data_IF_245927842179
#
_entry.id   IF_245927842179
#
_cell.length_a   1.000
_cell.length_b   1.000
_cell.length_c   1.000
_cell.angle_alpha   90.00
_cell.angle_beta   90.00
_cell.angle_gamma   90.00
#
_symmetry.space_group_name_H-M   'P 1'
#
loop_
_entity.id
_entity.type
_entity.pdbx_description
1 polymer ?
#
# COMPACT_ATOMS: atom_id res chain seq x y z
N UNK A 1 4.44 63.93 -33.82
CA UNK A 1 3.12 63.65 -33.53
C UNK A 1 2.84 63.14 -32.07
N UNK A 2 3.33 62.23 -31.04
CA UNK A 2 3.45 62.63 -29.60
C UNK A 2 3.06 63.91 -28.58
N UNK A 3 3.85 64.79 -29.42
CA UNK A 3 3.69 66.28 -28.82
C UNK A 3 2.45 66.70 -29.11
N UNK A 4 1.26 66.31 -30.61
CA UNK A 4 0.13 67.35 -30.23
C UNK A 4 -1.03 66.13 -29.44
N UNK A 5 -0.61 65.28 -29.26
CA UNK A 5 -1.48 64.52 -28.06
C UNK A 5 -1.44 64.63 -27.00
N UNK A 6 -0.17 65.25 -26.21
CA UNK A 6 0.24 65.90 -25.23
C UNK A 6 -0.02 67.66 -24.64
N UNK A 7 0.07 68.07 -26.12
CA UNK A 7 -0.53 69.75 -26.08
C UNK A 7 -1.75 69.48 -26.12
N UNK A 8 -3.12 68.73 -26.88
CA UNK A 8 -4.43 68.33 -26.67
C UNK A 8 -4.69 67.74 -25.11
N UNK A 9 -3.94 67.43 -24.16
CA UNK A 9 -3.87 67.02 -23.10
C UNK A 9 -4.02 67.67 -22.38
N UNK A 10 -2.98 69.04 -22.39
CA UNK A 10 -2.62 70.15 -21.47
C UNK A 10 -3.71 71.05 -21.55
N UNK A 11 -4.73 71.61 -22.84
CA UNK A 11 -5.77 72.00 -23.32
C UNK A 11 -7.04 71.08 -22.80
N UNK A 12 -7.09 70.58 -22.03
CA UNK A 12 -8.55 69.34 -21.96
C UNK A 12 -9.33 69.17 -22.70
N UNK A 13 -8.65 68.61 -23.87
CA UNK A 13 -9.68 68.76 -25.43
C UNK A 13 -9.24 67.22 -25.33
N UNK A 14 -8.86 66.42 -24.54
CA UNK A 14 -9.27 64.87 -24.52
C UNK A 14 -9.93 63.95 -25.18
N UNK A 15 -11.45 64.25 -25.10
CA UNK A 15 -12.56 63.68 -25.88
C UNK A 15 -12.34 63.79 -27.36
N UNK A 16 -12.04 65.21 -28.13
CA UNK A 16 -11.32 65.31 -29.03
C UNK A 16 -10.11 64.61 -30.02
N UNK A 17 -9.33 64.26 -28.91
CA UNK A 17 -7.88 63.94 -28.74
C UNK A 17 -8.01 62.31 -29.21
N UNK A 18 -9.25 62.07 -28.17
CA UNK A 18 -9.12 60.20 -28.49
C UNK A 18 -9.84 59.64 -29.59
N UNK A 19 -10.60 60.31 -30.47
CA UNK A 19 -11.66 60.74 -31.39
C UNK A 19 -10.49 60.82 -32.88
N UNK A 20 -9.48 61.53 -32.37
CA UNK A 20 -8.39 62.41 -33.53
C UNK A 20 -7.08 60.60 -33.43
N UNK A 21 -6.97 60.33 -32.18
CA UNK A 21 -5.83 59.06 -31.79
C UNK A 21 -6.79 57.88 -32.30
N UNK A 22 -8.05 57.65 -32.47
CA UNK A 22 -8.63 56.21 -33.26
C UNK A 22 -8.82 56.52 -34.44
N UNK A 23 -8.81 57.74 -35.59
CA UNK A 23 -8.86 57.77 -36.22
C UNK A 23 -7.77 57.64 -37.17
N UNK A 24 -6.03 57.92 -36.60
CA UNK A 24 -4.96 57.74 -37.15
C UNK A 24 -4.20 56.31 -36.84
N UNK A 25 -4.87 55.67 -36.08
CA UNK A 25 -4.64 54.37 -35.98
C UNK A 25 -3.65 54.11 -34.27
N UNK A 26 -3.58 55.00 -33.73
CA UNK A 26 -2.92 55.21 -32.30
C UNK A 26 -3.63 55.06 -31.46
N UNK A 27 -3.48 53.58 -31.16
CA UNK A 27 -4.35 52.82 -29.94
C UNK A 27 -3.97 52.87 -28.59
N UNK A 28 -2.74 53.23 -28.92
CA UNK A 28 -2.27 53.54 -26.66
C UNK A 28 -2.06 54.71 -26.69
N UNK A 29 -2.38 55.74 -27.32
CA UNK A 29 -2.69 56.93 -27.24
C UNK A 29 -4.11 57.57 -26.55
N UNK A 30 -4.92 56.48 -27.75
CA UNK A 30 -6.47 56.45 -27.67
C UNK A 30 -6.72 55.94 -26.52
N UNK A 31 -6.45 54.96 -26.19
CA UNK A 31 -6.84 54.14 -24.53
C UNK A 31 -6.04 54.52 -23.79
N UNK A 32 -4.73 55.32 -23.42
CA UNK A 32 -4.37 56.05 -22.07
C UNK A 32 -5.42 57.24 -22.01
N UNK A 33 -5.75 58.14 -23.04
CA UNK A 33 -6.89 59.14 -23.43
C UNK A 33 -8.45 58.76 -22.42
N UNK A 34 -8.69 57.71 -22.79
CA UNK A 34 -9.89 57.03 -22.95
C UNK A 34 -10.38 56.31 -21.05
N UNK A 35 -8.83 56.01 -20.85
CA UNK A 35 -8.93 55.35 -19.00
C UNK A 35 -8.14 56.49 -18.43
N UNK A 36 -7.05 57.21 -18.73
CA UNK A 36 -6.67 58.29 -17.85
C UNK A 36 -7.44 59.41 -17.71
N UNK A 37 -7.67 60.05 -18.76
CA UNK A 37 -8.14 61.39 -18.98
C UNK A 37 -9.60 61.42 -18.87
N UNK A 38 -10.28 60.85 -19.34
CA UNK A 38 -11.92 60.54 -19.71
C UNK A 38 -12.60 59.72 -18.50
N UNK A 39 -12.14 58.83 -18.31
CA UNK A 39 -12.68 57.72 -17.26
C UNK A 39 -14.15 56.68 -17.84
N UNK A 40 -14.07 56.66 -19.03
CA UNK A 40 -14.75 56.59 -19.83
C UNK A 40 -14.25 54.49 -20.42
N UNK A 41 -14.14 54.33 -18.94
CA UNK A 41 -13.73 52.84 -19.08
C UNK A 41 -15.20 51.33 -19.79
N UNK A 42 -16.31 51.88 -20.16
CA UNK A 42 -16.92 50.91 -20.66
C UNK A 42 -16.79 50.97 -22.32
N UNK A 43 -16.49 52.22 -22.30
CA UNK A 43 -15.75 52.66 -24.11
C UNK A 43 -14.44 52.07 -24.65
N UNK A 44 -13.67 51.98 -23.70
CA UNK A 44 -12.21 51.61 -23.42
C UNK A 44 -12.37 50.20 -23.32
N UNK A 45 -13.35 49.01 -23.31
CA UNK A 45 -13.24 48.15 -23.01
C UNK A 45 -13.76 47.23 -24.18
N UNK A 46 -15.26 48.12 -24.83
CA UNK A 46 -15.74 47.68 -26.41
C UNK A 46 -14.52 48.05 -27.40
N UNK A 47 -13.77 49.36 -27.38
CA UNK A 47 -12.47 49.55 -28.28
C UNK A 47 -11.72 48.20 -28.05
N UNK A 48 -11.47 47.58 -26.95
CA UNK A 48 -10.16 46.33 -26.64
C UNK A 48 -10.67 45.39 -27.08
N UNK A 49 -12.03 44.98 -26.96
CA UNK A 49 -12.30 43.95 -27.75
C UNK A 49 -12.88 43.47 -29.32
N UNK A 50 -12.93 44.84 -29.62
CA UNK A 50 -12.67 44.94 -31.15
C UNK A 50 -11.17 44.75 -32.00
N UNK A 51 -10.63 44.05 -31.09
CA UNK A 51 -9.11 44.56 -31.60
C UNK A 51 -8.20 42.84 -31.53
N UNK A 52 -7.28 42.69 -32.71
CA UNK A 52 -6.77 41.24 -32.37
C UNK A 52 -6.05 41.13 -31.13
N UNK A 53 -6.33 40.07 -30.64
CA UNK A 53 -6.27 39.12 -29.31
C UNK A 53 -4.70 39.53 -28.12
N UNK A 54 -4.07 39.68 -29.48
CA UNK A 54 -2.21 39.78 -29.31
C UNK A 54 -2.21 41.79 -28.98
N UNK A 55 -2.78 42.63 -29.46
CA UNK A 55 -2.84 43.73 -28.95
C UNK A 55 -3.83 43.86 -27.85
N UNK A 56 -4.64 43.37 -27.64
CA UNK A 56 -5.73 43.87 -26.33
C UNK A 56 -5.21 43.25 -25.08
N UNK A 57 -4.27 41.84 -25.03
CA UNK A 57 -3.90 41.40 -23.81
C UNK A 57 -2.39 42.61 -23.27
N UNK A 58 -1.99 42.84 -24.87
CA UNK A 58 -0.73 44.31 -24.51
C UNK A 58 -1.93 45.36 -23.31
N UNK A 59 -2.68 45.51 -23.69
CA UNK A 59 -3.81 47.10 -23.28
C UNK A 59 -4.05 46.51 -21.96
N UNK A 60 -4.70 45.23 -21.56
CA UNK A 60 -4.80 44.61 -20.37
C UNK A 60 -3.83 44.59 -19.48
N UNK A 61 -2.74 43.98 -19.97
CA UNK A 61 -1.83 44.71 -19.13
C UNK A 61 -1.40 45.80 -18.84
N UNK A 62 -1.54 46.49 -19.08
CA UNK A 62 -1.64 48.27 -19.06
C UNK A 62 -2.59 49.01 -17.99
N UNK A 63 -3.59 48.74 -18.63
CA UNK A 63 -5.04 49.21 -17.97
C UNK A 63 -5.69 48.47 -17.42
N UNK A 64 -5.75 46.90 -17.63
CA UNK A 64 -6.39 46.29 -16.83
C UNK A 64 -7.31 46.63 -15.54
N UNK A 65 -6.23 46.79 -14.46
CA UNK A 65 -6.62 47.09 -12.99
C UNK A 65 -7.55 48.06 -13.16
N UNK A 66 -7.78 49.35 -13.87
CA UNK A 66 -7.90 50.37 -13.97
C UNK A 66 -9.87 49.90 -14.49
N UNK A 67 -9.66 49.72 -15.28
CA UNK A 67 -10.89 48.95 -15.95
C UNK A 67 -11.94 48.12 -15.49
N UNK A 68 -10.69 47.25 -14.53
CA UNK A 68 -11.48 46.32 -13.72
C UNK A 68 -12.02 46.63 -12.35
N UNK A 69 -11.73 47.63 -11.55
CA UNK A 69 -11.89 48.42 -10.74
C UNK A 69 -13.10 49.09 -11.03
N UNK A 70 -13.50 49.99 -12.53
CA UNK A 70 -14.35 50.86 -12.65
C UNK A 70 -15.89 49.91 -13.02
N UNK A 71 -15.65 48.56 -14.03
CA UNK A 71 -16.42 47.89 -14.81
C UNK A 71 -16.29 46.68 -14.19
N UNK A 72 -16.36 45.96 -13.46
CA UNK A 72 -16.00 44.30 -13.27
C UNK A 72 -16.81 43.61 -14.26
N UNK A 73 -17.90 43.38 -14.27
CA UNK A 73 -18.51 42.84 -15.16
C UNK A 73 -18.20 42.63 -16.59
N UNK A 74 -17.83 44.10 -17.43
CA UNK A 74 -17.86 43.86 -19.00
C UNK A 74 -16.33 44.00 -19.07
N UNK A 75 -15.44 43.91 -17.73
CA UNK A 75 -14.10 43.25 -17.89
C UNK A 75 -13.98 41.83 -17.74
N UNK A 76 -15.33 41.43 -17.26
CA UNK A 76 -14.95 40.04 -17.07
C UNK A 76 -15.13 39.07 -18.33
N UNK A 77 -16.07 39.82 -18.42
CA UNK A 77 -16.85 39.78 -20.50
C UNK A 77 -15.88 39.63 -21.55
N UNK A 78 -14.94 40.53 -21.45
CA UNK A 78 -13.64 40.94 -22.16
C UNK A 78 -12.57 39.62 -21.90
N UNK A 79 -12.15 39.39 -20.71
CA UNK A 79 -11.37 38.76 -20.06
C UNK A 79 -11.59 37.16 -20.87
N UNK A 80 -13.09 36.85 -20.58
CA UNK A 80 -13.41 35.56 -21.20
C UNK A 80 -13.12 35.58 -22.10
N UNK A 81 -13.78 36.39 -23.28
CA UNK A 81 -13.70 35.98 -24.72
C UNK A 81 -12.37 36.55 -25.44
N UNK A 82 -11.34 36.74 -24.53
CA UNK A 82 -10.06 36.73 -24.58
C UNK A 82 -9.67 35.54 -24.42
N UNK A 83 -9.93 34.39 -23.43
CA UNK A 83 -9.28 33.02 -23.08
C UNK A 83 -10.08 32.11 -24.52
N UNK A 84 -11.61 32.60 -24.57
CA UNK A 84 -12.21 32.03 -26.10
C UNK A 84 -11.27 31.87 -27.82
N UNK A 85 -10.58 33.38 -27.89
CA UNK A 85 -10.29 33.58 -29.26
C UNK A 85 -8.75 33.24 -28.96
N UNK A 86 -8.02 33.72 -27.90
CA UNK A 86 -6.29 33.10 -27.84
C UNK A 86 -6.17 31.68 -27.95
N UNK A 87 -6.27 30.73 -28.94
CA UNK A 87 -5.69 29.45 -28.85
C UNK A 87 -4.53 29.08 -28.91
N UNK A 88 -4.24 29.70 -27.38
CA UNK A 88 -2.86 29.32 -27.12
C UNK A 88 -1.06 29.67 -27.14
N UNK A 89 -1.48 31.31 -27.83
CA UNK A 89 -0.78 32.17 -27.87
C UNK A 89 -0.46 32.94 -26.82
N UNK A 90 -1.21 32.80 -25.76
CA UNK A 90 -0.91 33.73 -24.54
C UNK A 90 -0.98 32.79 -23.07
N UNK A 91 -0.29 33.17 -22.38
CA UNK A 91 -0.81 32.71 -20.87
C UNK A 91 -1.36 33.32 -19.97
N UNK A 92 -2.60 32.60 -19.66
CA UNK A 92 -3.96 33.41 -18.67
C UNK A 92 -3.76 33.41 -17.69
N UNK A 93 -2.18 33.22 -17.18
CA UNK A 93 -1.60 33.31 -15.64
C UNK A 93 -1.57 34.67 -15.26
N UNK A 94 -0.81 35.59 -16.27
CA UNK A 94 -0.56 36.73 -16.74
C UNK A 94 -1.79 37.66 -16.24
N UNK A 95 -3.07 37.31 -16.77
CA UNK A 95 -4.21 38.21 -16.64
C UNK A 95 -4.65 38.22 -15.59
N UNK A 96 -4.14 36.92 -14.21
CA UNK A 96 -4.18 36.91 -12.99
C UNK A 96 -3.86 38.01 -12.53
N UNK A 97 -2.55 38.90 -12.70
CA UNK A 97 -2.44 40.54 -12.00
C UNK A 97 -3.77 41.76 -12.36
N UNK A 98 -4.40 41.52 -13.29
CA UNK A 98 -5.58 42.53 -12.89
C UNK A 98 -6.76 41.92 -12.17
N UNK A 99 -6.44 40.94 -11.13
CA UNK A 99 -8.00 40.70 -10.25
C UNK A 99 -7.05 41.09 -8.60
N UNK A 100 -7.18 42.82 -8.13
CA UNK A 100 -6.42 43.36 -7.21
C UNK A 100 -7.71 42.99 -6.18
N UNK A 101 -7.29 41.87 -5.07
CA UNK A 101 -8.32 41.71 -3.89
C UNK A 101 -9.44 41.52 -3.84
N UNK A 102 -9.89 41.43 -5.12
CA UNK A 102 -11.66 40.25 -5.38
C UNK A 102 -11.31 39.12 -5.61
N UNK A 103 -11.35 38.07 -4.54
CA UNK A 103 -11.08 36.90 -4.87
C UNK A 103 -12.62 35.92 -5.45
N UNK A 104 -13.63 36.55 -5.60
CA UNK A 104 -14.94 35.93 -5.83
C UNK A 104 -14.71 35.90 -7.24
N UNK A 105 -14.41 37.11 -8.15
CA UNK A 105 -14.21 36.94 -9.28
C UNK A 105 -13.15 36.35 -10.26
N UNK A 106 -12.07 36.43 -9.32
CA UNK A 106 -10.62 36.21 -9.79
C UNK A 106 -11.08 34.29 -9.85
N UNK A 107 -11.84 33.70 -8.44
CA UNK A 107 -12.22 31.81 -9.18
C UNK A 107 -13.13 32.21 -9.99
N UNK A 108 -14.13 32.83 -10.05
CA UNK A 108 -15.18 32.56 -11.68
C UNK A 108 -14.44 32.86 -12.76
N UNK A 109 -13.31 33.42 -12.82
CA UNK A 109 -12.30 33.99 -14.07
C UNK A 109 -11.85 32.14 -14.11
N UNK A 110 -10.74 31.83 -13.64
CA UNK A 110 -10.24 31.19 -13.40
C UNK A 110 -10.61 29.68 -13.95
N UNK A 111 -12.15 29.14 -13.06
CA UNK A 111 -12.85 28.31 -13.35
C UNK A 111 -12.95 28.03 -14.88
N UNK A 112 -13.32 29.61 -15.59
CA UNK A 112 -13.76 29.49 -16.82
C UNK A 112 -12.55 29.13 -17.46
N UNK A 113 -11.19 29.72 -16.87
CA UNK A 113 -10.01 29.27 -17.84
C UNK A 113 -10.01 27.85 -17.92
N UNK A 114 -9.74 27.17 -16.60
CA UNK A 114 -9.52 26.11 -16.52
C UNK A 114 -10.33 24.86 -17.10
N UNK A 115 -11.92 25.58 -17.82
CA UNK A 115 -12.23 24.71 -18.87
C UNK A 115 -11.88 24.56 -20.37
N UNK A 116 -10.80 25.36 -20.37
CA UNK A 116 -10.46 25.67 -22.12
C UNK A 116 -9.23 25.45 -22.08
N UNK A 117 -7.75 25.46 -20.92
CA UNK A 117 -6.85 25.74 -21.13
C UNK A 117 -5.96 24.19 -20.78
N UNK A 118 -5.33 24.14 -21.43
CA UNK A 118 -4.75 22.50 -21.26
C UNK A 118 -2.96 23.24 -21.30
N UNK A 119 -2.27 21.83 -20.12
CA UNK A 119 -0.38 22.47 -20.43
C UNK A 119 -0.15 23.39 -19.39
N UNK A 120 0.94 23.79 -19.61
CA UNK A 120 2.02 24.77 -18.35
C UNK A 120 0.87 25.75 -17.40
N UNK A 121 0.05 26.03 -18.43
CA UNK A 121 -0.98 27.56 -17.88
C UNK A 121 -1.46 26.84 -16.75
N UNK A 122 -1.95 25.54 -17.58
CA UNK A 122 -3.45 24.86 -16.58
C UNK A 122 -2.44 24.82 -14.96
N UNK A 123 -1.37 23.95 -14.91
CA UNK A 123 -0.97 23.94 -13.68
C UNK A 123 -0.86 25.23 -12.43
N UNK A 124 -0.54 26.10 -13.32
CA UNK A 124 -0.63 27.76 -12.36
C UNK A 124 -1.54 28.05 -12.14
N UNK A 125 -2.76 27.76 -13.09
CA UNK A 125 -4.33 28.38 -12.62
C UNK A 125 -4.81 27.55 -11.49
N UNK A 126 -4.33 25.90 -11.43
CA UNK A 126 -4.80 25.27 -10.74
C UNK A 126 -3.72 25.69 -9.24
N UNK A 127 -2.82 26.06 -9.41
CA UNK A 127 -2.23 26.68 -7.99
C UNK A 127 -2.52 27.87 -7.25
N UNK A 128 -3.02 28.50 -8.30
CA UNK A 128 -3.17 29.70 -7.84
C UNK A 128 -5.08 29.70 -7.24
N UNK A 129 -5.92 29.06 -7.82
CA UNK A 129 -7.05 28.77 -7.69
C UNK A 129 -7.19 27.71 -6.20
N UNK A 130 -6.22 27.21 -5.92
CA UNK A 130 -5.62 25.91 -4.80
C UNK A 130 -5.57 27.43 -3.12
N UNK A 131 -4.52 28.05 -4.04
CA UNK A 131 -3.95 29.40 -3.17
C UNK A 131 -4.77 30.50 -2.38
N UNK A 132 -5.74 30.50 -3.30
CA UNK A 132 -6.74 31.40 -2.94
C UNK A 132 -7.95 30.85 -2.19
N UNK A 133 -8.63 29.84 -2.43
CA UNK A 133 -9.34 29.19 -1.92
C UNK A 133 -8.90 28.93 -0.78
N UNK A 134 -7.49 28.21 0.27
CA UNK A 134 -7.37 27.49 1.00
C UNK A 134 -6.80 29.16 2.04
N UNK A 135 -6.61 29.78 1.42
CA UNK A 135 -6.54 31.40 1.87
C UNK A 135 -7.64 31.81 2.46
N UNK A 136 -8.85 31.86 1.65
CA UNK A 136 -10.05 31.88 1.84
C UNK A 136 -10.71 30.81 3.37
N UNK A 137 -10.09 29.89 2.96
CA UNK A 137 -10.27 28.61 4.34
C UNK A 137 -9.49 29.75 5.66
N UNK A 138 -8.48 29.92 5.52
CA UNK A 138 -7.69 30.62 6.66
C UNK A 138 -8.68 32.07 7.45
N UNK A 139 -8.98 32.79 6.30
CA UNK A 139 -9.46 34.19 7.09
C UNK A 139 -10.94 33.40 7.55
N UNK A 140 -11.43 32.68 7.79
CA UNK A 140 -13.08 31.58 8.15
C UNK A 140 -13.91 31.75 7.42
N UNK A 141 -13.29 32.29 5.81
CA UNK A 141 -14.37 32.75 4.79
C UNK A 141 -15.62 30.91 4.27
N UNK A 142 -14.56 30.07 4.42
CA UNK A 142 -15.35 28.70 3.99
C UNK A 142 -14.89 27.68 4.91
N UNK A 143 -15.75 26.92 5.16
CA UNK A 143 -15.82 25.82 6.78
C UNK A 143 -15.66 24.48 5.66
N UNK A 144 -15.34 23.71 6.57
CA UNK A 144 -14.87 22.12 6.60
C UNK A 144 -15.13 21.67 5.00
N UNK A 145 -16.97 21.72 5.36
CA UNK A 145 -17.60 21.13 4.65
C UNK A 145 -17.74 21.32 3.11
N UNK A 146 -17.06 22.68 3.15
CA UNK A 146 -17.00 23.78 1.82
C UNK A 146 -16.02 23.06 1.00
N UNK A 147 -14.61 23.00 1.56
CA UNK A 147 -13.56 22.11 1.28
C UNK A 147 -13.74 20.88 0.28
N UNK A 148 -14.73 20.38 0.29
CA UNK A 148 -15.13 19.27 -0.31
C UNK A 148 -15.17 19.67 -1.66
N UNK A 149 -16.41 20.58 -2.06
CA UNK A 149 -17.09 21.13 -3.13
C UNK A 149 -16.04 22.14 -3.57
N UNK A 150 -15.42 22.78 -3.01
CA UNK A 150 -14.43 24.26 -3.79
C UNK A 150 -13.09 23.62 -3.80
N UNK A 151 -12.65 22.72 -2.77
CA UNK A 151 -10.95 22.43 -2.86
C UNK A 151 -10.59 21.42 -3.66
N UNK A 152 -11.47 20.01 -3.11
CA UNK A 152 -11.05 19.07 -3.45
C UNK A 152 -10.93 18.73 -5.08
N UNK A 153 -11.83 19.09 -5.86
CA UNK A 153 -12.30 19.18 -7.13
C UNK A 153 -11.32 19.66 -8.39
N UNK A 154 -10.42 20.56 -7.36
CA UNK A 154 -9.31 21.12 -8.08
C UNK A 154 -7.75 20.07 -7.96
N UNK A 155 -7.72 19.27 -7.34
CA UNK A 155 -6.27 18.46 -6.48
C UNK A 155 -6.31 17.40 -7.53
N UNK A 156 -5.71 17.39 -8.89
CA UNK A 156 -5.00 16.85 -9.61
C UNK A 156 -3.50 16.06 -9.22
N UNK A 157 -3.10 14.86 -10.21
CA UNK A 157 -2.08 14.44 -9.62
C UNK A 157 0.00 15.24 -9.85
N UNK A 158 -0.88 15.86 -10.41
CA UNK A 158 0.09 17.29 -10.83
C UNK A 158 0.37 18.25 -9.52
N UNK A 159 -0.54 18.49 -9.20
CA UNK A 159 -0.36 19.48 -8.25
C UNK A 159 -0.19 18.97 -6.44
N UNK A 160 -0.57 17.71 -6.46
CA UNK A 160 -1.09 17.51 -4.95
C UNK A 160 0.07 17.60 -3.85
N UNK A 161 1.60 17.52 -4.07
CA UNK A 161 2.77 17.64 -3.45
C UNK A 161 2.78 18.91 -3.04
N UNK A 162 2.62 20.14 -4.62
CA UNK A 162 2.84 21.44 -4.04
C UNK A 162 1.00 21.72 -2.88
N UNK A 163 0.02 21.42 -3.43
CA UNK A 163 -1.05 21.52 -2.58
C UNK A 163 -0.97 21.05 -0.89
N UNK A 164 -0.18 19.71 -1.07
CA UNK A 164 0.09 19.47 0.83
C UNK A 164 0.89 20.35 1.47
N UNK A 165 1.96 20.95 0.35
CA UNK A 165 2.66 22.43 1.42
C UNK A 165 1.87 23.27 1.42
N UNK A 166 1.14 23.71 0.58
CA UNK A 166 0.03 25.25 0.89
C UNK A 166 -0.92 24.93 2.17
N UNK A 167 -1.49 23.57 2.20
CA UNK A 167 -2.17 23.12 2.91
C UNK A 167 -1.67 22.70 4.75
N UNK A 168 -0.57 22.52 4.61
CA UNK A 168 0.18 22.46 5.78
C UNK A 168 0.33 23.71 6.18
N UNK A 169 1.03 24.61 5.67
CA UNK A 169 1.43 26.06 6.12
C UNK A 169 0.28 27.01 6.29
N UNK A 170 -1.11 26.19 5.71
CA UNK A 170 -2.51 27.15 6.09
C UNK A 170 -2.93 26.53 7.19
N UNK A 171 -2.49 25.43 7.93
CA UNK A 171 -3.38 24.15 8.72
C UNK A 171 -4.61 24.15 8.09
N UNK A 172 -5.29 23.36 7.08
CA UNK A 172 -6.43 22.88 7.00
C UNK A 172 -6.43 21.67 7.11
N UNK A 173 -7.14 21.04 7.76
CA UNK A 173 -6.94 20.23 8.07
C UNK A 173 -7.84 18.83 7.05
N UNK A 174 -8.51 19.38 6.43
CA UNK A 174 -9.98 18.15 5.76
C UNK A 174 -9.23 17.99 4.44
N UNK A 175 -8.40 19.01 3.64
CA UNK A 175 -7.91 19.12 2.16
C UNK A 175 -6.33 18.04 3.17
N UNK A 176 -5.77 18.73 3.90
CA UNK A 176 -4.30 17.81 3.90
C UNK A 176 -4.93 16.37 4.19
N UNK A 177 -6.21 15.61 4.85
CA UNK A 177 -6.05 14.35 5.25
C UNK A 177 -6.84 13.70 4.19
N UNK A 178 -7.31 14.48 3.02
CA UNK A 178 -7.69 13.74 1.84
C UNK A 178 -6.92 13.74 0.66
N UNK A 179 -5.52 14.56 0.70
CA UNK A 179 -4.95 14.56 0.14
C UNK A 179 -3.40 13.21 0.62
N UNK A 180 -3.73 13.02 2.00
CA UNK A 180 -2.58 11.82 2.32
C UNK A 180 -3.88 10.39 1.92
N UNK A 181 -4.50 10.66 2.44
CA UNK A 181 -5.64 9.35 2.01
C UNK A 181 -5.17 8.95 0.78
N UNK A 182 -5.74 9.86 -0.75
CA UNK A 182 -5.41 9.56 -1.86
C UNK A 182 -3.79 9.04 -1.95
N UNK A 183 -3.04 9.77 -1.83
CA UNK A 183 -1.39 9.18 -1.60
C UNK A 183 -1.16 8.05 -1.22
N UNK A 184 -2.28 7.37 -0.20
CA UNK A 184 -2.06 6.28 0.23
C UNK A 184 -0.67 6.61 1.72
N UNK A 185 -0.35 7.72 1.63
CA UNK A 185 0.78 8.04 2.90
C UNK A 185 0.26 7.76 4.46
N UNK A 186 -0.32 6.53 4.78
CA UNK A 186 -1.11 6.56 6.03
C UNK A 186 -0.12 6.31 7.34
N UNK A 187 1.51 6.52 7.41
CA UNK A 187 2.23 7.00 8.24
C UNK A 187 2.46 8.40 8.54
N UNK A 188 2.37 9.31 7.70
CA UNK A 188 1.98 10.98 7.69
C UNK A 188 0.74 10.82 8.20
N UNK A 189 -0.41 10.17 7.48
CA UNK A 189 -1.68 11.03 8.40
C UNK A 189 -1.46 10.65 9.56
N UNK A 190 -1.44 9.49 9.78
CA UNK A 190 -1.21 8.82 11.54
C UNK A 190 -0.58 10.29 11.88
N UNK A 191 1.07 10.62 11.77
CA UNK A 191 1.36 11.83 12.14
C UNK A 191 0.83 12.99 12.59
N UNK A 192 -0.12 13.19 11.50
CA UNK A 192 -0.91 14.41 11.47
C UNK A 192 -1.70 14.26 12.41
N UNK A 193 -2.75 13.34 12.17
CA UNK A 193 -3.71 13.15 13.57
C UNK A 193 -3.21 12.82 14.78
N UNK A 194 -1.94 12.63 15.14
CA UNK A 194 -1.39 12.44 16.33
C UNK A 194 -0.93 13.66 16.97
N UNK A 195 -0.61 14.27 15.83
CA UNK A 195 -0.33 16.20 16.48
C UNK A 195 -1.48 17.11 16.27
N UNK A 196 -2.36 16.47 16.05
CA UNK A 196 -3.81 17.38 15.93
C UNK A 196 -4.38 17.16 16.78
N UNK A 197 -4.13 15.74 17.60
CA UNK A 197 -4.81 15.30 19.17
C UNK A 197 -5.91 15.10 18.80
N UNK A 198 -6.20 14.44 17.49
CA UNK A 198 -7.49 13.39 16.86
C UNK A 198 -7.34 11.86 16.92
N UNK A 199 -7.11 11.85 18.09
CA UNK A 199 -7.39 10.24 18.64
C UNK A 199 -8.24 9.17 18.03
N UNK A 200 -9.31 10.16 17.95
CA UNK A 200 -10.06 8.95 17.08
C UNK A 200 -10.31 8.08 15.50
N UNK A 201 -9.98 9.70 15.02
CA UNK A 201 -9.43 9.68 13.11
C UNK A 201 -8.46 8.59 13.08
N UNK A 202 -7.42 8.81 14.43
CA UNK A 202 -6.05 7.75 14.13
C UNK A 202 -6.74 5.98 13.94
N UNK A 203 -7.32 6.05 15.62
CA UNK A 203 -7.96 4.71 15.76
C UNK A 203 -8.44 3.89 14.72
N UNK A 204 -9.34 4.85 13.63
CA UNK A 204 -9.90 4.37 12.77
C UNK A 204 -9.14 4.10 11.49
N UNK A 205 -8.22 4.78 10.98
CA UNK A 205 -7.08 4.49 10.22
C UNK A 205 -6.65 3.10 10.95
N UNK A 206 -5.69 3.59 11.83
CA UNK A 206 -5.45 1.53 12.03
C UNK A 206 -6.55 0.49 11.99
N UNK A 207 -7.77 0.74 12.60
CA UNK A 207 -8.34 -0.17 11.89
C UNK A 207 -8.65 -0.47 10.64
N UNK A 208 -8.81 0.46 9.66
CA UNK A 208 -8.82 0.39 8.09
C UNK A 208 -7.48 -0.40 7.65
N UNK A 209 -6.07 0.10 8.12
CA UNK A 209 -5.30 -0.29 7.07
C UNK A 209 -4.13 -1.91 8.00
N UNK A 210 -4.58 -2.64 9.62
CA UNK A 210 -4.62 -3.19 10.16
C UNK A 210 -2.92 -3.78 9.83
N UNK A 211 -2.36 -2.84 10.10
CA UNK A 211 -0.71 -2.12 10.29
C UNK A 211 0.39 -2.41 11.69
N UNK A 212 0.74 -3.13 12.16
CA UNK A 212 0.99 -3.30 13.60
C UNK A 212 1.79 -1.96 14.24
N UNK A 213 2.95 -1.55 13.19
CA UNK A 213 3.50 -0.36 12.90
C UNK A 213 2.71 1.13 13.69
N UNK A 214 1.31 1.18 13.19
CA UNK A 214 0.32 2.12 13.19
C UNK A 214 0.02 2.12 14.60
N UNK A 215 -0.74 0.81 15.16
CA UNK A 215 -0.80 0.82 16.74
C UNK A 215 0.47 1.02 17.53
N UNK A 216 1.84 0.84 17.33
CA UNK A 216 2.97 1.01 17.81
C UNK A 216 2.88 2.51 18.11
N UNK A 217 2.82 3.29 16.97
CA UNK A 217 3.11 4.88 16.56
C UNK A 217 1.91 5.71 17.35
N UNK A 218 0.78 5.47 17.75
CA UNK A 218 -0.52 5.52 18.43
C UNK A 218 -0.25 5.08 20.04
N UNK A 219 0.25 4.18 20.18
CA UNK A 219 0.16 3.74 21.76
C UNK A 219 1.63 4.47 22.37
N UNK A 220 2.62 4.71 21.53
CA UNK A 220 4.03 5.97 21.83
C UNK A 220 3.00 7.09 22.05
N UNK A 221 1.97 7.51 21.25
CA UNK A 221 1.75 9.20 21.33
C UNK A 221 0.65 9.11 22.58
N UNK A 222 -0.01 8.28 22.96
CA UNK A 222 -0.96 7.79 24.17
C UNK A 222 0.34 7.54 25.48
N UNK A 223 1.39 7.26 25.38
CA UNK A 223 1.98 7.79 26.26
C UNK A 223 2.60 8.47 26.72
N UNK A 224 2.96 9.99 25.96
CA UNK A 224 3.55 11.12 25.77
C UNK A 224 2.09 12.35 26.54
N UNK A 225 0.96 11.43 26.07
CA UNK A 225 -0.62 12.70 25.78
C UNK A 225 -0.20 12.99 27.72
N UNK A 226 0.03 14.05 27.75
CA UNK A 226 -0.68 14.81 29.29
C UNK A 226 -1.56 14.84 29.69
N UNK A 227 -2.82 14.88 28.57
CA UNK A 227 -3.92 14.93 29.26
C UNK A 227 -4.73 13.58 29.53
N UNK A 228 -6.24 14.38 30.12
CA UNK A 228 -7.48 13.04 30.40
C UNK A 228 -7.62 12.31 28.88
N UNK A 229 -7.25 11.02 28.62
CA UNK A 229 -7.40 10.05 27.63
C UNK A 229 -8.55 9.19 28.17
N UNK A 230 -9.57 9.71 26.74
CA UNK A 230 -10.98 8.29 27.38
C UNK A 230 -10.35 7.15 27.73
N UNK A 231 -10.96 6.53 28.83
CA UNK A 231 -10.64 5.10 29.10
C UNK A 231 -11.11 4.19 28.15
N UNK A 232 -12.39 4.26 27.54
CA UNK A 232 -13.09 3.78 26.62
C UNK A 232 -12.25 3.33 25.24
N UNK A 233 -11.80 4.29 24.81
CA UNK A 233 -11.51 4.92 23.49
C UNK A 233 -10.21 3.89 23.52
N UNK A 234 -9.12 3.76 24.77
CA UNK A 234 -8.10 2.92 24.83
C UNK A 234 -8.65 1.52 24.89
N UNK A 235 -9.70 1.23 25.35
CA UNK A 235 -10.10 -0.19 26.13
C UNK A 235 -10.38 -1.09 24.25
N UNK A 236 -11.55 -0.21 23.37
CA UNK A 236 -11.77 -0.38 22.10
C UNK A 236 -9.89 -0.88 21.05
N UNK A 237 -9.08 0.07 21.11
CA UNK A 237 -7.80 0.19 20.36
C UNK A 237 -6.91 -1.24 20.96
N UNK A 238 -7.09 -1.27 22.63
CA UNK A 238 -7.08 -2.63 23.16
C UNK A 238 -7.20 -3.50 22.71
N UNK A 239 -8.72 -4.07 22.36
CA UNK A 239 -9.64 -5.09 21.61
C UNK A 239 -8.65 -5.33 20.24
N UNK A 240 -9.26 -4.51 19.48
CA UNK A 240 -8.49 -4.55 18.16
C UNK A 240 -7.84 -5.02 17.93
N UNK A 241 -5.97 -4.54 18.93
CA UNK A 241 -4.53 -4.94 18.41
C UNK A 241 -4.76 -6.25 19.34
N UNK A 242 -5.70 -7.06 20.13
CA UNK A 242 -5.70 -7.92 20.93
C UNK A 242 -6.12 -9.16 19.77
N UNK A 243 -7.38 -8.87 18.63
CA UNK A 243 -8.16 -9.43 17.87
C UNK A 243 -6.99 -9.49 16.85
N UNK A 244 -5.81 -8.66 16.00
CA UNK A 244 -5.67 -8.47 15.00
C UNK A 244 -4.01 -9.55 15.50
N UNK A 245 -3.72 -9.49 16.78
CA UNK A 245 -2.10 -10.28 16.93
C UNK A 245 -1.38 -9.28 16.70
N UNK A 246 -1.35 -8.15 16.42
CA UNK A 246 -0.89 -7.00 15.35
C UNK A 246 0.83 -7.12 16.79
N UNK A 247 0.53 -6.91 17.78
CA UNK A 247 1.84 -6.38 18.67
C UNK A 247 1.67 -7.61 19.40
N UNK A 248 2.61 -7.82 20.05
CA UNK A 248 2.84 -8.69 21.59
C UNK A 248 2.64 -7.89 22.67
N UNK A 249 1.93 -8.37 23.44
CA UNK A 249 1.01 -7.79 24.92
C UNK A 249 1.96 -7.35 25.90
N UNK A 250 3.00 -7.56 26.62
CA UNK A 250 4.41 -7.32 27.00
C UNK A 250 4.85 -5.60 26.02
N UNK A 251 4.63 -5.67 24.77
CA UNK A 251 5.29 -4.41 24.16
C UNK A 251 4.19 -3.16 24.75
N UNK A 252 2.89 -3.57 23.95
CA UNK A 252 1.86 -3.17 25.25
C UNK A 252 1.99 -2.15 26.37
N UNK A 253 2.02 -3.64 27.09
CA UNK A 253 2.19 -2.63 28.26
C UNK A 253 3.40 -2.00 28.78
N UNK A 254 4.64 -2.35 27.74
CA UNK A 254 5.87 -1.42 28.59
C UNK A 254 5.87 0.05 28.09
N UNK A 255 4.72 0.19 26.73
CA UNK A 255 4.63 1.54 26.61
C UNK A 255 3.37 2.44 27.37
N UNK A 256 3.09 1.52 27.73
CA UNK A 256 1.41 2.29 28.35
C UNK A 256 1.99 2.30 30.12
N UNK A 257 3.18 1.89 30.25
CA UNK A 257 3.75 1.45 31.96
C UNK A 257 4.65 2.97 31.71
N UNK A 258 4.93 3.53 30.42
CA UNK A 258 5.88 5.16 30.61
C UNK A 258 4.68 6.00 31.09
N UNK A 259 3.56 5.87 30.44
CA UNK A 259 2.27 7.03 31.07
C UNK A 259 2.09 7.20 32.20
N UNK A 260 2.04 8.49 32.61
CA UNK A 260 1.62 8.69 34.06
C UNK A 260 -0.09 9.29 34.28
N UNK A 261 -0.86 9.09 32.80
CA UNK A 261 -2.05 10.03 33.04
C UNK A 261 -2.73 8.49 33.28
N UNK A 262 -2.69 7.39 32.60
CA UNK A 262 -3.44 6.18 32.47
C UNK A 262 -3.81 5.35 33.49
N UNK A 263 -5.22 5.25 33.94
CA UNK A 263 -5.47 4.08 35.08
C UNK A 263 -5.23 2.88 34.85
N UNK A 264 -4.40 1.85 35.33
CA UNK A 264 -4.20 0.38 35.50
C UNK A 264 -5.59 -0.55 35.15
N UNK A 265 -6.84 0.25 35.37
CA UNK A 265 -7.94 -0.32 34.98
C UNK A 265 -8.37 -0.34 33.66
N UNK A 266 -7.92 0.46 32.90
CA UNK A 266 -8.15 -0.05 31.52
C UNK A 266 -7.68 -0.85 30.90
N UNK A 267 -6.23 -1.15 31.40
CA UNK A 267 -5.76 -2.38 30.95
C UNK A 267 -5.59 -3.58 31.55
N UNK A 268 -6.65 -3.86 32.21
CA UNK A 268 -6.51 -4.68 33.57
C UNK A 268 -7.27 -5.66 32.57
N UNK A 269 -8.36 -5.25 31.75
CA UNK A 269 -9.66 -6.43 31.63
C UNK A 269 -8.47 -7.04 29.64
N UNK A 270 -7.80 -6.07 29.45
CA UNK A 270 -6.91 -6.60 28.02
C UNK A 270 -5.99 -7.55 28.42
N UNK A 271 -5.20 -7.47 30.02
CA UNK A 271 -4.12 -8.30 29.97
C UNK A 271 -4.98 -9.48 30.32
N UNK A 272 -6.03 -10.01 31.73
CA UNK A 272 -7.16 -11.28 32.04
C UNK A 272 -6.91 -11.91 30.45
N UNK A 273 -8.02 -11.23 29.81
CA UNK A 273 -8.15 -12.03 28.45
C UNK A 273 -6.67 -12.32 27.68
N UNK A 274 -6.01 -11.65 27.68
CA UNK A 274 -4.72 -12.14 26.87
C UNK A 274 -3.86 -13.34 27.50
N UNK A 275 -4.45 -12.96 28.88
CA UNK A 275 -3.49 -14.72 30.01
C UNK A 275 -4.44 -15.74 29.59
N UNK A 276 -5.82 -15.48 29.32
CA UNK A 276 -7.09 -16.08 29.35
C UNK A 276 -6.80 -17.22 28.22
N UNK A 277 -6.19 -16.46 27.13
CA UNK A 277 -6.04 -16.95 25.56
C UNK A 277 -4.90 -17.96 25.21
N UNK A 278 -3.57 -17.58 26.14
CA UNK A 278 -2.20 -17.78 26.16
C UNK A 278 -2.13 -18.76 26.59
N UNK A 279 -3.60 -19.26 28.20
CA UNK A 279 -3.36 -20.44 29.28
C UNK A 279 -4.11 -21.53 28.10
N UNK A 280 -5.05 -21.49 27.43
CA UNK A 280 -5.88 -21.89 27.09
C UNK A 280 -4.82 -22.61 25.40
N UNK A 281 -4.07 -21.81 25.44
CA UNK A 281 -3.04 -22.39 24.03
C UNK A 281 -2.19 -23.13 24.81
N UNK A 282 -1.53 -23.04 25.51
CA UNK A 282 -0.70 -23.63 26.58
C UNK A 282 -1.08 -25.12 27.18
N UNK A 283 -2.63 -24.90 27.23
CA UNK A 283 -3.16 -26.39 27.69
C UNK A 283 -3.50 -27.27 26.42
N UNK A 284 -4.27 -26.65 25.20
CA UNK A 284 -4.20 -27.49 23.55
C UNK A 284 -2.56 -27.93 23.39
N UNK A 285 -1.18 -27.29 23.75
CA UNK A 285 -0.12 -27.44 23.42
C UNK A 285 -0.14 -28.77 24.55
N UNK A 286 0.13 -28.61 25.70
CA UNK A 286 0.19 -29.99 26.56
C UNK A 286 -0.13 -31.09 26.34
N UNK A 287 -1.98 -30.91 25.77
CA UNK A 287 -2.88 -32.34 25.02
C UNK A 287 -2.26 -32.78 23.88
N UNK A 288 -1.81 -31.79 22.98
CA UNK A 288 -1.40 -32.24 21.81
C UNK A 288 0.10 -32.80 21.80
N UNK A 289 1.26 -32.42 23.35
CA UNK A 289 2.22 -33.52 23.45
C UNK A 289 2.13 -34.43 24.42
N UNK A 290 1.10 -34.34 24.93
CA UNK A 290 0.86 -35.90 25.93
C UNK A 290 0.43 -36.75 24.64
N UNK A 291 -0.37 -36.65 23.69
CA UNK A 291 -1.15 -37.53 22.46
C UNK A 291 0.05 -38.02 21.93
N UNK A 292 0.88 -37.14 21.50
CA UNK A 292 1.86 -37.56 21.18
C UNK A 292 3.18 -38.64 21.78
N UNK A 293 3.72 -37.96 22.51
CA UNK A 293 4.23 -39.12 23.47
C UNK A 293 3.50 -40.04 23.71
N UNK A 294 2.34 -40.70 24.03
CA UNK A 294 1.72 -41.58 24.98
C UNK A 294 1.72 -42.63 22.74
N UNK A 295 1.68 -41.45 21.91
CA UNK A 295 1.80 -42.86 20.35
C UNK A 295 3.29 -42.69 20.41
N UNK A 296 4.41 -42.09 20.85
CA UNK A 296 5.48 -42.43 20.54
C UNK A 296 5.87 -43.42 21.59
N UNK A 297 5.50 -43.86 22.95
CA UNK A 297 5.54 -44.80 23.97
C UNK A 297 5.12 -46.18 23.26
N UNK A 298 4.07 -46.18 22.16
CA UNK A 298 3.34 -47.06 21.51
C UNK A 298 4.02 -47.66 20.52
N UNK A 299 4.57 -46.87 19.59
CA UNK A 299 5.54 -46.87 18.68
C UNK A 299 6.77 -47.61 19.15
N UNK A 300 7.71 -47.26 20.54
CA UNK A 300 8.38 -48.18 20.84
C UNK A 300 7.93 -49.36 21.23
N UNK A 301 7.44 -49.70 21.92
CA UNK A 301 6.46 -50.85 22.49
C UNK A 301 6.48 -51.43 20.83
N UNK A 302 6.16 -51.31 20.24
CA UNK A 302 6.16 -51.70 18.90
C UNK A 302 7.45 -52.63 18.05
N UNK A 303 8.45 -51.26 18.14
CA UNK A 303 9.92 -51.62 17.86
C UNK A 303 10.27 -52.71 18.80
N UNK A 304 10.55 -52.83 20.26
CA UNK A 304 10.71 -53.64 21.11
C UNK A 304 10.12 -55.04 21.04
N UNK A 305 8.69 -55.22 20.86
CA UNK A 305 8.14 -56.37 20.11
C UNK A 305 9.03 -57.08 19.01
N UNK A 306 8.61 -56.01 18.09
CA UNK A 306 9.27 -56.65 16.70
C UNK A 306 11.45 -56.84 17.17
N UNK A 307 11.71 -56.81 17.87
CA UNK A 307 12.92 -57.04 18.03
C UNK A 307 13.43 -57.78 18.71
N UNK A 308 12.73 -58.29 20.06
CA UNK A 308 12.89 -59.05 20.99
C UNK A 308 12.35 -60.40 20.99
N UNK A 309 10.80 -60.40 20.52
CA UNK A 309 10.22 -61.24 20.61
C UNK A 309 10.26 -62.08 19.06
N UNK A 310 10.70 -63.34 19.26
CA UNK A 310 9.90 -64.40 18.38
C UNK A 310 8.96 -64.17 17.76
N UNK A 311 8.94 -63.76 16.48
CA UNK A 311 7.82 -63.76 16.12
C UNK A 311 7.78 -65.21 14.69
N UNK A 312 6.38 -65.92 15.44
CA UNK A 312 6.54 -67.37 14.42
C UNK A 312 5.15 -66.57 13.54
N UNK A 313 6.19 -66.76 12.37
CA UNK A 313 5.21 -66.31 11.10
C UNK A 313 4.81 -67.67 10.58
N UNK A 314 3.39 -67.75 10.95
CA UNK A 314 2.86 -69.01 10.06
C UNK A 314 2.24 -68.50 8.61
N UNK A 315 2.75 -68.39 8.15
CA UNK A 315 2.29 -67.50 6.82
C UNK A 315 2.28 -68.57 5.88
N UNK A 316 1.27 -69.55 5.23
CA UNK A 316 1.08 -70.59 4.39
C UNK A 316 0.83 -70.11 2.90
N UNK A 317 0.28 -68.79 2.63
CA UNK A 317 0.29 -68.16 1.28
C UNK A 317 0.88 -67.26 1.14
N UNK A 318 1.94 -67.71 -0.30
CA UNK A 318 2.73 -66.20 -1.20
C UNK A 318 1.74 -65.08 -1.67
N UNK A 319 2.57 -63.84 -0.76
CA UNK A 319 1.66 -62.77 -0.97
C UNK A 319 1.61 -61.79 -2.67
N UNK A 320 2.75 -62.55 -3.55
CA UNK A 320 2.08 -62.26 -4.89
C UNK A 320 1.64 -63.17 -5.75
N UNK A 321 1.42 -64.60 -5.15
CA UNK A 321 0.97 -65.54 -6.21
C UNK A 321 -0.41 -66.19 -5.55
N UNK A 322 -0.61 -66.02 -4.47
CA UNK A 322 -1.59 -66.33 -3.36
C UNK A 322 -1.47 -67.80 -3.57
N UNK A 323 -0.85 -68.90 -3.76
CA UNK A 323 -0.21 -69.56 -3.82
C UNK A 323 0.59 -70.59 -2.77
N UNK A 324 0.37 -72.35 -1.89
CA UNK A 324 0.75 -71.87 -0.82
C UNK A 324 2.55 -72.13 -1.07
N UNK A 325 2.95 -71.83 -0.18
CA UNK A 325 4.52 -71.41 -0.01
C UNK A 325 5.63 -73.05 0.57
N UNK A 326 6.36 -72.57 -0.53
CA UNK A 326 7.14 -74.01 -0.44
C UNK A 326 8.65 -73.66 -0.31
N UNK A 327 9.27 -74.32 0.35
CA UNK A 327 10.25 -74.03 0.73
C UNK A 327 11.36 -74.19 -0.63
N UNK A 328 12.59 -72.97 -0.96
CA UNK A 328 12.90 -72.05 0.41
C UNK A 328 11.81 -70.75 -0.15
N UNK A 329 11.59 -69.95 1.19
CA UNK A 329 11.13 -68.68 1.32
C UNK A 329 11.51 -67.62 2.01
N UNK A 330 10.71 -66.33 1.37
CA UNK A 330 11.77 -65.23 2.17
C UNK A 330 10.55 -64.33 2.71
N UNK A 331 10.62 -64.53 4.20
CA UNK A 331 9.73 -63.96 5.31
C UNK A 331 10.26 -62.41 5.67
N UNK A 332 8.89 -61.38 5.49
CA UNK A 332 9.52 -60.17 5.96
C UNK A 332 8.89 -60.34 7.41
N UNK A 333 9.20 -59.18 8.19
CA UNK A 333 9.03 -58.63 9.69
C UNK A 333 7.59 -57.97 9.44
N UNK A 334 6.88 -57.73 8.20
CA UNK A 334 5.84 -56.87 7.85
C UNK A 334 4.37 -58.14 7.60
N UNK A 335 4.80 -59.29 7.90
CA UNK A 335 4.22 -60.65 7.95
C UNK A 335 3.87 -60.88 6.73
N UNK A 336 4.68 -60.64 5.45
CA UNK A 336 4.26 -60.95 4.35
C UNK A 336 5.31 -61.75 3.45
N UNK A 337 5.20 -63.04 2.95
CA UNK A 337 5.87 -64.06 2.50
C UNK A 337 5.96 -64.42 1.13
N UNK A 338 7.11 -64.83 0.46
CA UNK A 338 7.05 -64.95 -1.05
C UNK A 338 7.78 -66.02 -1.04
N UNK A 339 7.56 -66.76 -2.35
CA UNK A 339 8.47 -67.19 -2.96
C UNK A 339 10.11 -66.85 -3.39
N UNK A 340 10.97 -66.98 -3.15
CA UNK A 340 12.27 -66.49 -3.73
C UNK A 340 12.35 -66.49 -5.18
N UNK A 341 11.43 -67.16 -5.74
CA UNK A 341 11.25 -67.08 -7.50
C UNK A 341 10.10 -65.21 -7.52
N UNK A 342 9.15 -65.39 -6.88
CA UNK A 342 8.38 -64.54 -6.75
C UNK A 342 9.34 -63.14 -6.25
N UNK A 343 10.27 -63.25 -5.29
CA UNK A 343 9.84 -62.24 -5.07
C UNK A 343 11.67 -61.83 -6.04
N UNK A 344 12.10 -62.47 -6.58
CA UNK A 344 13.10 -62.12 -7.12
C UNK A 344 12.58 -61.45 -8.98
N UNK A 345 11.56 -61.77 -9.18
CA UNK A 345 10.97 -61.35 -10.04
C UNK A 345 10.29 -59.46 -10.07
N UNK A 346 9.61 -59.11 -8.44
CA UNK A 346 8.91 -58.41 -7.90
C UNK A 346 10.04 -57.04 -7.51
N UNK A 347 10.97 -57.44 -6.83
CA UNK A 347 11.83 -56.73 -6.44
C UNK A 347 13.64 -56.38 -6.88
N UNK A 348 14.13 -55.35 -6.82
CA UNK A 348 15.49 -54.97 -7.24
C UNK A 348 15.90 -54.79 -5.62
N UNK A 349 15.79 -54.83 -4.64
CA UNK A 349 16.32 -55.03 -3.67
C UNK A 349 16.09 -55.88 -2.57
N UNK A 350 17.12 -56.75 -1.75
CA UNK A 350 16.42 -57.94 -0.96
C UNK A 350 15.95 -57.59 0.08
N UNK A 351 16.09 -56.17 0.46
CA UNK A 351 15.82 -56.19 1.97
C UNK A 351 14.46 -55.46 2.02
N UNK A 352 13.66 -55.28 0.73
CA UNK A 352 12.20 -54.39 0.97
C UNK A 352 11.43 -55.22 0.56
N UNK A 353 10.06 -55.16 1.78
CA UNK A 353 9.00 -55.47 1.08
C UNK A 353 8.22 -55.06 0.10
N UNK A 354 7.86 -55.85 -1.32
CA UNK A 354 6.92 -54.99 -2.20
C UNK A 354 5.40 -54.57 -1.71
N UNK A 355 4.99 -55.24 -0.86
CA UNK A 355 3.77 -54.74 -0.66
C UNK A 355 3.58 -53.69 0.48
N UNK A 356 4.51 -53.75 1.12
CA UNK A 356 4.73 -52.37 2.46
C UNK A 356 4.99 -50.70 1.60
N UNK A 357 5.96 -51.48 0.49
CA UNK A 357 6.50 -49.98 0.13
C UNK A 357 5.11 -49.42 -0.88
N UNK A 358 4.76 -48.39 -0.64
CA UNK A 358 3.71 -47.95 -1.56
C UNK A 358 3.79 -48.07 -2.87
N UNK A 359 3.41 -47.87 -4.22
CA UNK A 359 3.88 -48.17 -5.30
C UNK A 359 4.09 -46.75 -5.11
N UNK A 360 5.51 -46.58 -5.88
CA UNK A 360 7.09 -45.78 -6.10
C UNK A 360 5.83 -45.29 -7.83
N UNK A 361 5.32 -44.63 -7.73
CA UNK A 361 4.81 -44.28 -8.84
C UNK A 361 5.64 -44.62 -9.80
N UNK A 362 5.37 -45.18 -11.17
CA UNK A 362 6.28 -45.34 -11.99
C UNK A 362 6.90 -44.22 -12.76
N UNK A 363 6.89 -42.85 -12.31
CA UNK A 363 6.80 -42.08 -13.01
C UNK A 363 8.18 -41.46 -12.80
N UNK A 364 8.83 -41.39 -11.23
CA UNK A 364 10.43 -41.13 -10.44
C UNK A 364 11.03 -42.46 -11.14
N UNK A 365 11.37 -42.66 -12.31
CA UNK A 365 12.66 -42.66 -12.91
C UNK A 365 13.73 -42.40 -11.83
N UNK A 366 14.43 -42.76 -11.94
CA UNK A 366 15.92 -42.51 -11.18
C UNK A 366 16.52 -41.69 -12.22
N UNK A 367 16.32 -40.49 -12.69
CA UNK A 367 16.73 -39.75 -13.08
C UNK A 367 17.99 -39.26 -12.14
N UNK A 368 18.96 -39.15 -12.44
CA UNK A 368 20.38 -39.11 -11.92
C UNK A 368 20.12 -37.44 -11.70
N UNK A 369 19.46 -36.96 -10.70
CA UNK A 369 19.32 -35.67 -9.96
C UNK A 369 20.32 -35.06 -10.04
N UNK A 370 21.07 -34.06 -10.90
CA UNK A 370 22.30 -33.00 -11.13
C UNK A 370 21.85 -32.49 -9.74
N UNK A 371 22.67 -32.54 -8.81
CA UNK A 371 22.62 -31.96 -7.10
C UNK A 371 22.63 -30.74 -7.49
N UNK A 372 23.26 -29.72 -8.18
CA UNK A 372 23.15 -28.43 -8.29
C UNK A 372 21.43 -27.95 -9.03
N UNK A 373 20.88 -28.52 -10.12
CA UNK A 373 19.87 -27.58 -10.24
C UNK A 373 18.13 -27.97 -9.86
N UNK A 374 18.62 -29.28 -8.73
CA UNK A 374 17.78 -29.37 -7.39
C UNK A 374 17.99 -28.55 -6.48
N UNK A 375 19.20 -28.35 -6.44
CA UNK A 375 19.24 -27.21 -5.01
C UNK A 375 19.26 -25.64 -5.38
N UNK A 376 18.99 -25.13 -6.56
CA UNK A 376 18.84 -23.75 -7.03
C UNK A 376 17.21 -23.93 -7.14
N UNK A 377 16.62 -25.21 -7.23
CA UNK A 377 15.16 -25.15 -7.26
C UNK A 377 14.92 -24.70 -5.39
N UNK A 378 15.47 -26.01 -4.75
CA UNK A 378 15.31 -25.42 -3.12
C UNK A 378 15.41 -24.15 -2.78
N UNK A 379 16.32 -23.14 -3.45
CA UNK A 379 16.79 -21.48 -2.61
C UNK A 379 15.70 -21.25 -3.32
N UNK A 380 14.96 -21.22 -4.56
CA UNK A 380 13.86 -20.37 -5.46
C UNK A 380 12.74 -20.22 -4.08
N UNK A 381 12.48 -21.81 -3.72
CA UNK A 381 11.28 -21.80 -2.78
C UNK A 381 11.42 -21.71 -1.77
N UNK A 382 12.31 -21.52 -1.41
CA UNK A 382 12.91 -21.34 0.29
C UNK A 382 12.42 -19.45 0.04
N UNK A 383 13.53 -19.14 -1.02
CA UNK A 383 13.09 -17.57 -0.53
C UNK A 383 11.72 -16.86 -1.01
N UNK A 384 10.80 -18.01 -1.35
CA UNK A 384 9.33 -17.29 -1.59
C UNK A 384 8.24 -17.90 -0.21
N UNK A 385 8.32 -18.65 0.03
CA UNK A 385 7.56 -19.45 1.16
C UNK A 385 7.57 -18.71 2.19
N UNK A 386 6.26 -18.37 3.05
CA UNK A 386 6.70 -17.86 4.60
C UNK A 386 7.07 -18.76 5.92
N UNK A 387 6.93 -20.41 5.10
CA UNK A 387 7.51 -21.27 6.15
C UNK A 387 7.88 -22.11 5.40
N UNK A 388 9.65 -21.18 5.54
CA UNK A 388 10.60 -22.13 5.16
C UNK A 388 11.48 -23.76 6.14
N UNK A 389 10.54 -24.04 6.87
CA UNK A 389 10.31 -24.81 7.43
C UNK A 389 9.53 -25.93 6.97
N UNK A 390 9.10 -26.21 6.19
CA UNK A 390 8.02 -26.61 5.45
C UNK A 390 8.48 -27.44 4.20
N UNK A 391 9.30 -26.39 3.53
CA UNK A 391 9.90 -26.34 2.57
C UNK A 391 11.34 -27.45 2.71
N UNK A 392 11.88 -26.74 3.82
CA UNK A 392 12.97 -27.73 4.19
C UNK A 392 12.74 -29.15 4.48
N UNK A 393 11.58 -29.56 5.40
CA UNK A 393 10.41 -30.82 5.34
C UNK A 393 11.15 -31.65 4.53
N UNK A 394 10.12 -31.10 3.75
CA UNK A 394 9.62 -31.59 2.39
C UNK A 394 11.16 -32.00 1.19
N UNK A 395 12.34 -31.39 0.98
CA UNK A 395 13.36 -31.90 0.69
C UNK A 395 14.02 -32.40 1.03
N UNK A 396 14.60 -32.67 2.51
CA UNK A 396 15.21 -33.48 3.53
C UNK A 396 14.57 -34.72 3.35
N UNK A 397 12.80 -34.90 2.83
CA UNK A 397 12.22 -36.39 2.63
C UNK A 397 12.91 -36.77 1.79
N UNK A 398 12.86 -36.02 0.90
CA UNK A 398 13.27 -36.34 -0.67
C UNK A 398 14.30 -36.61 -1.02
N UNK A 399 15.47 -36.64 -0.29
CA UNK A 399 17.09 -37.04 0.02
C UNK A 399 17.96 -35.93 -0.44
N UNK A 400 17.54 -34.55 -1.14
CA UNK A 400 18.53 -34.04 -1.74
C UNK A 400 19.77 -33.81 -0.96
N UNK A 401 19.55 -33.48 0.13
CA UNK A 401 20.95 -33.67 0.94
C UNK A 401 21.83 -35.05 1.69
N UNK A 402 21.35 -36.17 1.03
CA UNK A 402 21.80 -37.22 1.67
C UNK A 402 22.99 -37.26 0.78
N UNK A 403 24.71 -38.11 1.89
CA UNK A 403 25.54 -37.92 0.61
C UNK A 403 25.34 -39.25 -0.62
N UNK A 404 26.11 -38.79 -1.41
CA UNK A 404 26.58 -40.15 -3.09
C UNK A 404 26.96 -41.27 -2.43
N UNK A 405 25.94 -42.17 -1.75
CA UNK A 405 27.03 -43.45 -1.39
C UNK A 405 27.62 -43.80 -2.67
N UNK A 406 29.04 -44.00 -2.16
CA UNK A 406 30.62 -44.36 -2.24
C UNK A 406 30.10 -46.00 -2.46
N UNK A 407 30.16 -46.24 -3.53
CA UNK A 407 29.69 -47.84 -4.49
C UNK A 407 31.53 -48.54 -4.18
N UNK A 408 31.20 -48.61 -2.93
CA UNK A 408 32.04 -49.68 -2.66
C UNK A 408 32.20 -51.39 -3.08
N UNK A 409 32.77 -51.35 -4.29
CA UNK A 409 32.76 -52.72 -4.62
C UNK A 409 33.38 -53.73 -3.97
N UNK A 410 33.23 -54.19 -3.30
CA UNK A 410 33.07 -55.29 -2.84
C UNK A 410 33.09 -56.61 -3.38
N UNK A 411 34.30 -56.82 -3.76
CA UNK A 411 34.43 -58.30 -4.42
C UNK A 411 34.05 -59.34 -3.89
N UNK A 412 33.43 -59.88 -4.86
CA UNK A 412 32.42 -61.23 -3.98
C UNK A 412 33.53 -61.96 -3.39
N UNK A 413 33.64 -62.09 -2.36
CA UNK A 413 34.09 -63.20 -1.42
C UNK A 413 32.80 -64.10 -1.09
N UNK A 414 32.38 -65.40 -2.05
CA UNK A 414 31.14 -66.49 -1.73
C UNK A 414 31.34 -66.76 0.01
N UNK A 415 30.33 -66.21 0.47
CA UNK A 415 29.90 -66.62 1.83
C UNK A 415 28.49 -66.16 2.29
N UNK A 416 27.89 -66.93 1.56
CA UNK A 416 26.93 -67.59 1.70
C UNK A 416 26.38 -67.69 3.65
N UNK A 417 25.80 -66.48 3.74
CA UNK A 417 24.88 -66.66 5.23
C UNK A 417 23.60 -66.19 4.81
N UNK A 418 22.99 -67.09 3.91
CA UNK A 418 21.42 -67.36 4.07
C UNK A 418 21.71 -67.52 5.62
N UNK A 419 20.69 -66.62 6.58
CA UNK A 419 19.91 -67.28 7.82
C UNK A 419 19.06 -68.55 7.42
N UNK A 420 19.51 -70.01 7.19
CA UNK A 420 18.70 -70.85 6.99
C UNK A 420 18.17 -71.03 8.27
N UNK A 421 16.89 -70.51 8.83
CA UNK A 421 16.54 -71.38 10.00
C UNK A 421 16.26 -72.45 9.59
N UNK A 422 17.06 -73.54 9.64
CA UNK A 422 16.67 -75.06 9.73
C UNK A 422 15.77 -75.29 11.13
N UNK A 423 14.52 -75.35 10.95
CA UNK A 423 13.20 -76.20 11.58
C UNK A 423 13.71 -77.57 11.90
N UNK A 424 14.57 -77.96 12.55
CA UNK A 424 14.33 -79.57 12.84
C UNK A 424 13.27 -79.70 13.80
N UNK A 425 12.19 -80.41 13.14
CA UNK A 425 11.10 -80.68 14.06
C UNK A 425 11.05 -82.37 13.84
N UNK A 426 11.21 -83.28 14.48
CA UNK A 426 11.09 -84.63 14.58
C UNK A 426 9.64 -85.27 13.16
#
# INVERSE_FOLDING_TARGET
>A
MASVFDVLRSLKMSADASLLAVKLNMHDYALSMMVEDLGRYGTAIKYISKRPPAEACRYIEKYGRDLFEACPEEAMELLRNLVENCNGEFDPAQLLKVFVNDFTKSADFIEFALKKVSGSSRSILLDTILDLRLRGYAEKKLTDSECDKYIIPFIEDENIERTLQLARLIHCPPVVQYILRKLGRTKELLQYYVEDRKLQEAIALCKAEKKGDMWLGVLVYISKMDGPVDENMVQEMLEEIGAEECLHPLVVLEILARSNTLKVGAVKEYVIRWLDSQGKQIEADRKAINEEVQMMEEIDKQIESLKYNVQVLQVSKCSACDTALHLPAVHFLCRHSYHVHCFESYSEKPDVCPACTPPVSRENSKENIDDKASYQKFLKELNLSSSGMDVVSKYLRNGLFDAPRKTYQKKVCNLMHYCILRTDND
#
